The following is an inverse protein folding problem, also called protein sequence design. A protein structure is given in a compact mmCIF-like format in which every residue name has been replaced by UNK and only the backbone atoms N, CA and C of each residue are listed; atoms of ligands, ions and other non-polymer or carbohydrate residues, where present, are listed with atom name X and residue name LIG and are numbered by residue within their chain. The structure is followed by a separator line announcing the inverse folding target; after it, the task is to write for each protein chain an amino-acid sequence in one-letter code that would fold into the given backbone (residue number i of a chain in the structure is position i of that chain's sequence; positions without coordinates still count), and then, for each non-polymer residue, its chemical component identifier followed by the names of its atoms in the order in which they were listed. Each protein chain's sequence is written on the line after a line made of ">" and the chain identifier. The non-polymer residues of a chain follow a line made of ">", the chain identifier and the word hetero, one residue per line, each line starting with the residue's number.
data_IF_442073192777
#
_entry.id   IF_442073192777
#
_cell.length_a   1.000
_cell.length_b   1.000
_cell.length_c   1.000
_cell.angle_alpha   90.00
_cell.angle_beta   90.00
_cell.angle_gamma   90.00
#
_symmetry.space_group_name_H-M   'P 1'
#
loop_
_entity.id
_entity.type
_entity.pdbx_description
1 polymer ?
#
# COMPACT_ATOMS: atom_id res chain seq x y z
N UNK A 1 38.26 -52.55 -18.13
CA UNK A 1 38.13 -51.21 -17.45
C UNK A 1 36.92 -50.56 -18.57
N UNK A 2 35.68 -50.66 -18.18
CA UNK A 2 34.39 -50.34 -18.91
C UNK A 2 33.80 -48.73 -18.28
N UNK A 3 34.24 -47.85 -18.78
CA UNK A 3 34.11 -46.40 -18.73
C UNK A 3 32.25 -46.20 -18.45
N UNK A 4 31.78 -45.86 -17.14
CA UNK A 4 29.87 -45.20 -17.30
C UNK A 4 30.38 -44.29 -17.12
N UNK A 5 29.59 -43.32 -18.04
CA UNK A 5 29.57 -42.10 -17.63
C UNK A 5 27.47 -42.09 -17.74
N UNK A 6 27.94 -41.16 -16.10
CA UNK A 6 26.13 -40.66 -15.56
C UNK A 6 25.78 -39.49 -15.72
N UNK A 7 24.79 -39.05 -16.46
CA UNK A 7 24.12 -37.71 -16.26
C UNK A 7 23.59 -37.05 -15.65
N UNK A 8 23.47 -36.25 -14.51
CA UNK A 8 22.30 -36.17 -13.88
C UNK A 8 21.33 -35.02 -15.21
N UNK A 9 20.07 -35.42 -14.80
CA UNK A 9 18.84 -35.38 -15.51
C UNK A 9 18.12 -34.06 -14.46
N UNK A 10 18.06 -32.80 -14.84
CA UNK A 10 17.60 -31.46 -13.55
C UNK A 10 16.20 -31.51 -13.97
N UNK A 11 15.39 -31.85 -13.40
CA UNK A 11 13.82 -31.95 -13.46
C UNK A 11 13.89 -30.54 -13.01
N UNK A 12 13.41 -29.44 -14.07
CA UNK A 12 12.42 -28.28 -13.96
C UNK A 12 11.15 -28.38 -12.69
N UNK A 13 10.90 -28.20 -11.90
CA UNK A 13 9.43 -28.05 -11.33
C UNK A 13 9.26 -26.70 -11.89
N UNK A 14 8.17 -26.65 -12.88
CA UNK A 14 7.23 -25.47 -13.39
C UNK A 14 6.63 -25.14 -11.96
N UNK A 15 6.49 -23.78 -11.29
CA UNK A 15 5.15 -23.37 -10.27
C UNK A 15 4.29 -22.85 -11.35
N UNK A 16 2.95 -23.46 -11.93
CA UNK A 16 2.28 -23.23 -12.74
C UNK A 16 1.20 -23.53 -11.66
N UNK A 17 0.94 -22.97 -10.30
CA UNK A 17 -0.10 -22.87 -9.98
C UNK A 17 -1.23 -21.89 -8.93
N UNK A 18 -0.86 -20.46 -9.38
CA UNK A 18 -1.29 -19.46 -8.91
C UNK A 18 -2.21 -18.50 -9.38
N UNK A 19 -2.39 -19.13 -11.31
CA UNK A 19 -3.23 -18.49 -11.84
C UNK A 19 -4.60 -19.10 -11.50
N UNK A 20 -4.64 -20.27 -11.95
CA UNK A 20 -6.39 -21.17 -11.82
C UNK A 20 -6.76 -20.54 -10.68
N UNK A 21 -6.16 -20.32 -9.53
CA UNK A 21 -7.27 -20.09 -8.54
C UNK A 21 -7.99 -18.91 -8.35
N UNK A 22 -7.24 -18.09 -9.04
CA UNK A 22 -7.96 -16.67 -9.29
C UNK A 22 -9.79 -16.81 -10.50
N UNK A 23 -8.91 -17.77 -11.42
CA UNK A 23 -10.33 -18.03 -12.20
C UNK A 23 -10.87 -19.09 -11.71
N UNK A 24 -11.03 -19.85 -11.12
CA UNK A 24 -12.11 -20.97 -10.44
C UNK A 24 -12.62 -19.99 -8.76
N UNK A 25 -12.22 -18.49 -8.04
CA UNK A 25 -12.52 -18.29 -7.61
C UNK A 25 -13.50 -16.79 -8.09
N UNK A 26 -13.42 -16.52 -8.82
CA UNK A 26 -14.14 -15.48 -9.71
C UNK A 26 -15.56 -16.45 -10.67
N UNK A 27 -15.14 -18.15 -11.33
CA UNK A 27 -16.30 -18.86 -11.82
C UNK A 27 -17.28 -19.10 -10.44
N UNK A 28 -16.64 -19.75 -9.14
CA UNK A 28 -17.54 -19.79 -8.04
C UNK A 28 -18.45 -18.70 -8.01
N UNK A 29 -17.90 -17.27 -7.48
CA UNK A 29 -18.37 -16.09 -7.05
C UNK A 29 -19.88 -15.94 -8.18
N UNK A 30 -19.68 -16.22 -9.46
CA UNK A 30 -20.80 -16.10 -10.65
C UNK A 30 -22.01 -17.55 -10.77
N UNK A 31 -21.12 -18.85 -10.37
CA UNK A 31 -21.93 -19.58 -9.61
C UNK A 31 -22.45 -19.47 -8.68
N UNK A 32 -22.41 -19.01 -7.26
CA UNK A 32 -23.31 -18.37 -6.67
C UNK A 32 -24.43 -17.82 -6.71
N UNK A 33 -24.17 -16.63 -7.36
CA UNK A 33 -25.38 -15.80 -7.78
C UNK A 33 -26.12 -15.99 -8.95
N UNK A 34 -25.69 -17.04 -9.56
CA UNK A 34 -26.71 -17.68 -10.52
C UNK A 34 -27.74 -19.14 -9.32
N UNK A 35 -27.07 -19.46 -8.31
CA UNK A 35 -27.88 -20.40 -7.44
C UNK A 35 -28.88 -20.15 -6.63
N UNK A 36 -28.63 -18.25 -6.06
CA UNK A 36 -29.26 -17.60 -5.86
C UNK A 36 -30.04 -16.99 -5.91
N UNK A 37 -30.32 -17.13 -7.50
CA UNK A 37 -31.52 -16.64 -8.51
C UNK A 37 -32.75 -17.54 -8.25
N UNK A 38 -31.84 -18.83 -8.60
CA UNK A 38 -33.01 -19.74 -8.71
C UNK A 38 -33.71 -20.42 -7.41
N UNK A 39 -32.84 -19.77 -5.97
CA UNK A 39 -34.29 -20.28 -4.95
C UNK A 39 -35.12 -19.17 -4.30
N UNK A 40 -35.04 -17.81 -5.15
CA UNK A 40 -36.14 -16.99 -4.69
C UNK A 40 -37.44 -16.39 -5.40
N UNK A 41 -37.22 -17.25 -6.84
CA UNK A 41 -38.38 -16.94 -7.61
C UNK A 41 -38.78 -15.69 -8.26
N UNK A 42 -37.57 -14.52 -7.81
CA UNK A 42 -38.15 -13.23 -8.10
C UNK A 42 -36.97 -12.54 -9.18
N UNK A 43 -37.15 -12.09 -10.16
CA UNK A 43 -36.30 -11.63 -11.02
C UNK A 43 -35.72 -10.60 -10.11
N UNK A 44 -34.58 -10.49 -9.94
CA UNK A 44 -33.19 -9.43 -9.37
C UNK A 44 -33.56 -8.41 -10.47
N UNK A 45 -34.00 -7.23 -9.83
CA UNK A 45 -34.18 -5.84 -10.38
C UNK A 45 -33.14 -5.62 -11.25
N UNK A 46 -33.09 -5.52 -12.41
CA UNK A 46 -31.79 -5.15 -12.86
C UNK A 46 -31.24 -3.68 -12.60
N UNK A 47 -29.88 -4.20 -11.92
CA UNK A 47 -29.71 -3.16 -10.79
C UNK A 47 -29.70 -1.98 -11.86
N UNK A 48 -29.61 -0.72 -11.58
CA UNK A 48 -29.80 0.38 -12.20
C UNK A 48 -28.05 0.53 -11.91
N UNK A 49 -27.52 0.84 -12.94
CA UNK A 49 -25.77 0.76 -12.78
C UNK A 49 -25.56 2.13 -11.84
N UNK A 50 -25.94 1.93 -10.55
CA UNK A 50 -25.39 2.88 -9.61
C UNK A 50 -23.69 3.21 -9.60
N UNK A 51 -23.39 3.64 -10.34
CA UNK A 51 -21.65 3.93 -11.02
C UNK A 51 -20.96 3.66 -9.76
N UNK A 52 -20.33 2.22 -9.92
CA UNK A 52 -19.55 2.22 -9.14
C UNK A 52 -18.56 3.09 -8.92
N UNK A 53 -18.33 3.52 -7.71
CA UNK A 53 -17.06 4.65 -7.64
C UNK A 53 -16.05 4.72 -8.08
N UNK A 54 -15.53 5.07 -8.65
CA UNK A 54 -14.42 4.37 -9.71
C UNK A 54 -13.14 4.12 -8.30
N UNK A 55 -12.76 2.61 -8.43
CA UNK A 55 -11.95 2.04 -7.57
C UNK A 55 -10.90 3.35 -7.21
N UNK A 56 -10.14 3.07 -6.28
CA UNK A 56 -9.17 4.08 -6.20
C UNK A 56 -7.74 3.47 -6.79
N UNK A 57 -7.28 4.95 -6.92
CA UNK A 57 -5.91 4.09 -7.75
C UNK A 57 -5.11 2.72 -7.02
N UNK A 58 -4.46 2.16 -7.46
CA UNK A 58 -3.39 1.06 -6.58
C UNK A 58 -2.33 1.62 -6.96
N UNK A 59 -0.78 1.75 -6.06
CA UNK A 59 0.53 1.52 -6.86
C UNK A 59 0.63 -0.08 -7.42
N UNK A 60 1.50 0.50 -8.09
CA UNK A 60 2.12 -0.75 -9.11
C UNK A 60 3.16 -1.13 -8.42
N UNK A 61 3.63 -2.38 -9.13
CA UNK A 61 4.88 -3.09 -8.04
C UNK A 61 5.90 -2.35 -8.08
N UNK A 62 6.18 -1.54 -8.84
CA UNK A 62 7.79 -0.41 -9.25
C UNK A 62 7.45 0.18 -7.88
N UNK A 63 5.90 0.97 -7.61
CA UNK A 63 5.60 1.81 -6.95
C UNK A 63 5.82 1.61 -5.38
N UNK A 64 5.58 0.54 -5.18
CA UNK A 64 5.57 -0.43 -3.81
C UNK A 64 7.51 -0.70 -3.50
N UNK A 65 8.15 -1.14 -4.53
CA UNK A 65 9.10 -1.33 -4.53
C UNK A 65 10.35 -0.02 -4.29
N UNK A 66 9.67 1.43 -4.52
CA UNK A 66 10.30 2.15 -4.70
C UNK A 66 10.42 2.73 -3.03
N UNK A 67 8.86 2.83 -2.31
CA UNK A 67 8.61 2.83 -0.94
C UNK A 67 9.35 1.78 0.15
N UNK A 68 9.61 1.02 -0.51
CA UNK A 68 10.27 -0.09 0.49
C UNK A 68 11.83 0.41 0.35
N UNK A 69 12.31 0.54 -1.19
CA UNK A 69 13.92 1.06 -1.08
C UNK A 69 14.17 2.53 -0.28
N UNK A 70 12.90 3.32 -0.43
CA UNK A 70 12.80 4.59 0.71
C UNK A 70 12.93 4.40 2.14
N UNK A 71 12.00 3.64 2.44
CA UNK A 71 12.06 3.08 4.05
C UNK A 71 13.69 2.47 4.50
N UNK A 72 14.30 2.20 3.56
CA UNK A 72 14.90 1.01 3.79
C UNK A 72 16.37 2.20 4.72
N UNK A 73 16.24 2.56 6.01
CA UNK A 73 16.83 3.71 6.41
C UNK A 73 18.00 3.07 7.70
N UNK A 74 19.28 3.22 7.07
CA UNK A 74 20.47 2.67 8.15
C UNK A 74 20.98 4.01 8.56
N UNK A 75 20.86 4.57 10.13
CA UNK A 75 21.55 5.60 10.99
C UNK A 75 22.60 5.00 11.80
N UNK A 76 23.18 6.15 11.73
CA UNK A 76 24.49 6.21 12.91
C UNK A 76 23.64 5.65 14.67
N UNK A 77 22.08 6.13 14.57
CA UNK A 77 21.64 6.47 15.84
C UNK A 77 20.97 4.78 15.99
N UNK A 78 21.29 3.86 16.61
CA UNK A 78 20.95 2.58 16.65
C UNK A 78 19.53 2.96 16.91
N UNK A 79 19.11 3.52 18.06
CA UNK A 79 17.25 4.04 18.61
C UNK A 79 16.51 4.45 17.77
N UNK A 80 16.97 5.66 16.55
CA UNK A 80 16.32 5.76 15.61
C UNK A 80 16.28 4.92 14.76
N UNK A 81 17.42 3.95 14.22
CA UNK A 81 17.10 3.08 13.16
C UNK A 81 16.09 2.23 13.78
N UNK A 82 16.07 1.22 15.05
CA UNK A 82 15.00 0.57 15.79
C UNK A 82 13.98 0.96 15.26
N UNK A 83 13.62 2.48 15.78
CA UNK A 83 12.11 3.40 16.18
C UNK A 83 11.99 3.28 14.56
N UNK A 84 12.55 3.48 13.66
CA UNK A 84 11.88 3.58 12.20
C UNK A 84 11.81 2.23 11.51
N UNK A 85 12.29 0.97 12.20
CA UNK A 85 12.08 -0.46 11.86
C UNK A 85 10.68 -1.01 11.96
N UNK A 86 10.56 -0.58 13.44
CA UNK A 86 9.31 -0.64 14.41
C UNK A 86 7.80 -0.09 13.57
N UNK A 87 8.59 1.19 13.08
CA UNK A 87 6.97 2.13 12.86
C UNK A 87 6.71 1.84 11.25
N UNK A 88 7.97 1.36 10.77
CA UNK A 88 7.56 0.69 9.29
C UNK A 88 6.40 0.23 8.76
N UNK A 89 5.82 -0.61 9.32
CA UNK A 89 4.49 -1.32 8.75
C UNK A 89 3.60 -0.38 8.72
N UNK A 90 2.96 0.53 9.67
CA UNK A 90 2.16 1.40 9.84
C UNK A 90 2.37 2.66 8.91
N UNK A 91 4.02 2.86 8.67
CA UNK A 91 4.04 3.90 7.68
C UNK A 91 4.10 3.43 5.79
N UNK A 92 4.55 2.38 5.69
CA UNK A 92 4.67 1.81 4.82
C UNK A 92 2.78 2.18 4.12
N UNK A 93 1.86 1.55 5.01
CA UNK A 93 0.25 1.72 4.79
C UNK A 93 -0.31 2.80 4.86
N UNK A 94 -0.08 3.69 5.46
CA UNK A 94 -0.42 5.25 5.20
C UNK A 94 0.29 5.67 3.85
N UNK A 95 1.17 5.90 3.73
CA UNK A 95 1.83 6.46 2.38
C UNK A 95 2.08 5.98 1.68
N UNK A 96 1.93 4.30 1.34
CA UNK A 96 0.77 4.02 0.06
C UNK A 96 -0.35 4.42 -0.37
N UNK A 97 -1.19 4.52 0.96
CA UNK A 97 -2.89 5.23 0.85
C UNK A 97 -2.92 6.42 0.22
N UNK A 98 -1.66 7.17 0.85
CA UNK A 98 -1.74 8.86 0.20
C UNK A 98 -1.43 9.07 -0.84
N UNK A 99 0.16 8.37 -1.57
CA UNK A 99 0.48 8.55 -2.44
C UNK A 99 -0.30 8.01 -3.68
N UNK A 100 -1.88 7.70 -3.70
CA UNK A 100 -3.42 7.13 -4.84
C UNK A 100 -4.07 7.98 -4.13
N UNK A 101 -3.97 8.95 -2.99
CA UNK A 101 -5.30 9.35 -2.83
C UNK A 101 -6.85 8.84 -2.04
N UNK A 102 -6.09 7.77 -1.86
CA UNK A 102 -7.19 6.98 -0.94
C UNK A 102 -7.09 6.67 0.78
N UNK A 103 -7.98 7.54 1.29
CA UNK A 103 -7.78 7.51 2.47
C UNK A 103 -8.24 6.86 3.69
N UNK A 104 -9.38 6.08 2.58
CA UNK A 104 -10.45 5.03 3.34
C UNK A 104 -10.14 4.32 4.41
N UNK A 105 -10.95 3.91 5.39
CA UNK A 105 -9.68 2.66 6.57
C UNK A 105 -8.19 3.22 7.35
N UNK A 106 -7.96 4.57 6.57
CA UNK A 106 -6.88 4.71 7.27
C UNK A 106 -6.74 5.49 8.49
N UNK A 107 -7.85 5.66 9.50
CA UNK A 107 -8.20 5.88 10.78
C UNK A 107 -7.79 4.73 11.53
N UNK A 108 -7.84 3.84 10.87
CA UNK A 108 -6.83 2.56 12.00
C UNK A 108 -5.26 2.70 12.52
N UNK A 109 -4.60 3.99 11.62
CA UNK A 109 -3.24 4.14 11.77
C UNK A 109 -3.03 5.55 12.49
N UNK A 110 -4.14 6.22 12.84
CA UNK A 110 -4.32 7.42 13.35
C UNK A 110 -4.26 6.91 15.25
N UNK A 111 -3.24 8.14 16.09
CA UNK A 111 -3.28 8.35 17.31
C UNK A 111 -4.88 8.49 18.04
N UNK A 112 -5.15 8.32 19.21
CA UNK A 112 -6.22 8.59 19.65
C UNK A 112 -6.33 10.36 19.62
N UNK A 113 -7.79 10.54 19.51
CA UNK A 113 -8.18 11.95 19.01
C UNK A 113 -7.28 12.43 17.68
N UNK A 114 -6.90 11.90 17.13
CA UNK A 114 -6.23 12.64 15.62
C UNK A 114 -7.59 11.75 14.36
N UNK A 115 -7.98 12.61 13.50
CA UNK A 115 -8.66 12.64 12.41
C UNK A 115 -8.07 13.37 11.12
N UNK A 116 -7.60 12.23 10.30
CA UNK A 116 -7.13 12.19 8.97
C UNK A 116 -7.98 13.54 8.13
N UNK A 117 -8.94 13.78 8.06
CA UNK A 117 -9.79 14.56 7.44
C UNK A 117 -9.62 16.50 7.24
N UNK A 118 -9.33 16.51 8.45
CA UNK A 118 -8.73 18.28 9.09
C UNK A 118 -7.50 18.27 8.63
N UNK A 119 -6.56 17.82 8.61
CA UNK A 119 -5.55 17.84 8.74
C UNK A 119 -4.43 17.65 7.85
N UNK A 120 -4.11 16.96 6.75
CA UNK A 120 -3.82 16.65 5.83
C UNK A 120 -4.02 16.09 4.40
N UNK A 121 -3.90 17.12 3.43
CA UNK A 121 -4.02 17.20 1.83
C UNK A 121 -3.34 15.78 1.29
N UNK A 122 -3.65 15.52 0.30
CA UNK A 122 -3.58 14.13 -0.60
C UNK A 122 -2.15 15.34 -0.77
N UNK A 123 -0.79 15.04 -1.83
CA UNK A 123 -0.06 15.11 -2.08
C UNK A 123 -0.61 15.46 -3.51
N UNK A 124 -1.47 15.13 -4.19
CA UNK A 124 -1.95 15.01 -5.08
C UNK A 124 -2.84 16.34 -5.45
N UNK A 125 -3.05 16.98 -4.14
CA UNK A 125 -3.87 18.57 -4.20
C UNK A 125 -2.82 19.84 -4.30
N UNK A 126 -1.51 19.21 -4.71
CA UNK A 126 -0.36 20.28 -4.47
C UNK A 126 0.57 19.93 -5.71
N UNK A 127 -0.07 18.95 -6.59
CA UNK A 127 -0.06 19.27 -8.34
C UNK A 127 -1.05 19.01 -9.06
N UNK A 128 -1.19 19.86 -9.42
CA UNK A 128 -2.22 20.33 -10.49
C UNK A 128 -2.23 19.42 -11.70
N UNK A 129 -1.15 19.17 -12.40
CA UNK A 129 -0.90 18.20 -14.09
C UNK A 129 -1.23 16.95 -13.96
N UNK A 130 -0.91 16.60 -12.75
CA UNK A 130 -1.20 14.72 -11.93
C UNK A 130 -2.27 14.29 -12.67
N UNK A 131 -2.42 12.90 -13.22
CA UNK A 131 -3.49 12.31 -13.72
C UNK A 131 -4.01 11.86 -11.99
N UNK A 132 -5.29 12.41 -11.40
CA UNK A 132 -5.85 11.63 -10.36
C UNK A 132 -6.20 10.42 -10.34
N UNK A 133 -6.21 9.59 -11.34
CA UNK A 133 -6.15 7.78 -12.01
C UNK A 133 -5.33 7.05 -11.80
N UNK A 134 -4.16 8.24 -11.23
CA UNK A 134 -2.95 7.17 -11.01
C UNK A 134 -2.13 7.35 -9.65
N UNK A 135 -1.16 6.57 -9.06
CA UNK A 135 -0.95 7.09 -8.02
C UNK A 135 0.73 7.75 -8.07
N UNK A 136 0.86 8.49 -7.55
CA UNK A 136 2.62 9.04 -6.88
C UNK A 136 3.72 7.85 -6.45
N UNK A 137 5.02 8.07 -7.18
CA UNK A 137 5.59 7.36 -6.83
C UNK A 137 6.30 8.36 -5.44
N UNK A 138 6.65 7.52 -4.55
CA UNK A 138 7.72 8.05 -3.48
C UNK A 138 9.29 7.94 -3.66
N UNK A 139 9.71 9.00 -3.78
CA UNK A 139 10.31 9.38 -4.57
C UNK A 139 12.11 9.35 -3.33
N UNK A 140 11.49 9.57 -1.96
CA UNK A 140 12.41 9.68 -1.07
C UNK A 140 11.72 9.81 0.36
N UNK A 141 11.95 9.28 1.27
CA UNK A 141 11.59 9.76 2.86
C UNK A 141 13.05 9.70 3.51
N UNK A 142 12.97 11.27 4.34
CA UNK A 142 14.39 11.56 4.86
C UNK A 142 13.49 12.65 6.08
N UNK A 143 14.74 13.42 6.24
CA UNK A 143 14.21 13.87 7.96
C UNK A 143 14.09 13.46 8.96
N UNK A 144 14.36 12.13 9.19
CA UNK A 144 14.12 11.45 10.66
C UNK A 144 14.68 12.13 11.36
N UNK A 145 13.97 12.14 12.56
CA UNK A 145 14.25 12.89 13.91
C UNK A 145 13.46 12.12 14.89
N UNK A 146 13.87 11.45 16.02
CA UNK A 146 13.39 11.24 17.27
C UNK A 146 13.31 12.69 18.04
N UNK A 147 11.52 12.97 17.90
CA UNK A 147 11.49 13.90 18.50
C UNK A 147 11.16 14.31 20.58
N UNK A 148 10.88 12.83 20.59
CA UNK A 148 10.68 12.14 21.91
C UNK A 148 11.05 10.62 22.13
N UNK A 149 11.47 10.13 22.99
CA UNK A 149 11.76 8.73 23.19
C UNK A 149 10.32 7.68 22.86
N UNK A 150 9.40 7.98 22.33
CA UNK A 150 8.40 7.31 21.37
C UNK A 150 7.34 8.46 20.38
N UNK A 151 8.01 9.49 19.82
CA UNK A 151 8.15 10.23 18.56
C UNK A 151 8.67 10.71 17.74
N UNK A 152 8.68 10.32 16.14
CA UNK A 152 9.43 10.18 15.38
C UNK A 152 8.63 10.98 14.23
N UNK A 153 9.58 11.66 13.67
CA UNK A 153 9.01 12.50 12.28
C UNK A 153 10.36 12.52 10.99
N UNK A 154 9.45 12.97 10.22
CA UNK A 154 9.98 12.41 8.86
C UNK A 154 9.29 13.37 7.76
N UNK A 155 9.81 13.16 6.85
CA UNK A 155 9.43 13.89 5.31
C UNK A 155 9.47 13.05 4.47
N UNK A 156 8.28 13.04 3.27
CA UNK A 156 7.81 12.06 2.06
C UNK A 156 8.10 13.37 0.83
N UNK A 157 8.69 12.74 0.37
CA UNK A 157 8.46 13.77 -1.65
C UNK A 157 8.01 12.46 -2.12
N UNK A 158 6.50 13.05 -2.80
CA UNK A 158 6.33 12.27 -3.95
C UNK A 158 5.93 12.66 -5.28
N UNK A 159 6.64 12.23 -6.11
CA UNK A 159 6.51 12.61 -7.69
C UNK A 159 5.56 11.96 -8.62
N UNK A 160 4.69 13.00 -8.76
CA UNK A 160 4.18 12.88 -10.25
C UNK A 160 5.04 12.25 -11.33
N UNK A 161 4.74 11.03 -11.83
CA UNK A 161 5.79 10.46 -12.95
C UNK A 161 5.46 11.03 -14.37
N UNK A 162 4.00 11.50 -14.83
CA UNK A 162 3.27 11.52 -15.57
C UNK A 162 3.89 13.54 -15.72
N UNK A 163 3.71 14.44 -14.68
CA UNK A 163 3.45 15.36 -15.03
C UNK A 163 5.09 15.86 -14.73
N UNK A 164 5.61 15.37 -13.73
CA UNK A 164 7.03 15.64 -13.17
C UNK A 164 7.20 16.22 -12.10
N UNK A 165 5.37 16.97 -11.21
CA UNK A 165 5.67 17.65 -10.16
C UNK A 165 5.68 16.95 -9.40
N UNK A 166 6.49 17.63 -8.14
CA UNK A 166 6.38 16.73 -6.86
C UNK A 166 5.99 17.80 -5.17
N UNK A 167 5.62 16.37 -4.66
CA UNK A 167 5.06 17.61 -3.75
C UNK A 167 5.17 16.80 -2.07
N UNK A 168 5.74 17.78 -1.31
CA UNK A 168 6.73 17.32 0.16
C UNK A 168 5.23 17.14 1.60
N UNK A 169 5.75 16.21 2.36
CA UNK A 169 4.64 16.28 3.15
C UNK A 169 5.46 15.89 4.40
N UNK A 170 5.17 16.66 5.45
CA UNK A 170 6.02 16.13 6.79
C UNK A 170 4.31 15.58 7.48
N UNK A 171 5.40 14.20 8.64
CA UNK A 171 4.59 13.20 9.06
C UNK A 171 5.29 13.18 10.54
N UNK A 172 4.57 12.73 11.30
CA UNK A 172 4.91 12.16 12.81
C UNK A 172 3.94 11.13 13.03
N UNK A 173 5.03 10.03 13.76
CA UNK A 173 3.83 9.03 14.62
C UNK A 173 4.96 8.96 15.88
N UNK A 174 3.78 8.36 16.87
CA UNK A 174 4.19 8.22 18.19
C UNK A 174 4.06 6.62 18.41
N UNK A 175 4.58 5.85 19.36
CA UNK A 175 4.08 4.80 20.01
C UNK A 175 3.47 5.02 21.06
N UNK A 176 2.20 4.15 20.80
CA UNK A 176 1.09 3.91 21.51
C UNK A 176 1.05 2.95 22.59
N UNK A 177 0.77 2.75 24.20
CA UNK A 177 0.81 2.23 25.45
C UNK A 177 1.36 0.34 24.72
N UNK A 178 0.23 0.02 23.55
CA UNK A 178 0.47 -1.29 23.36
C UNK A 178 1.58 -1.69 21.95
N UNK A 179 2.32 -0.79 21.88
CA UNK A 179 3.49 -0.53 20.97
C UNK A 179 3.39 -0.23 19.68
N UNK A 180 2.13 -0.12 19.38
CA UNK A 180 1.65 0.70 17.76
C UNK A 180 2.10 2.11 17.53
N UNK A 181 3.11 2.51 16.24
CA UNK A 181 3.32 3.84 15.98
C UNK A 181 2.34 4.14 15.16
N UNK A 182 1.43 5.00 15.96
CA UNK A 182 0.40 5.77 15.15
C UNK A 182 0.49 7.36 14.56
N UNK A 183 -0.33 8.01 13.95
CA UNK A 183 0.12 8.80 12.92
C UNK A 183 -0.69 10.24 13.50
N UNK A 184 -0.28 10.98 14.35
CA UNK A 184 -0.37 12.70 14.64
C UNK A 184 -0.49 13.69 13.54
N UNK A 185 0.54 13.81 12.68
CA UNK A 185 0.57 14.80 11.52
C UNK A 185 1.72 14.01 10.70
#
# INVERSE_FOLDING_TARGET
>A
MKTRILTPLIATLALAGCADTLKDVNQGLAGLNQSLAAVTGTPVPTAQRMAIAPRAPQPTAEQQAALMRALQANFADKRLTAAVAEATPNIKAVIEKRACGAMDGAGIYSAPGKNWGDFFPSPMVATRYHNRGACMTVARIHGWQMQAMNALSFEVIYLADDSGESAKQAHEVVKQPDGAWMFTH
#
